data_IF_240116397538
#
_entry.id   IF_240116397538
#
_cell.length_a   1.000
_cell.length_b   1.000
_cell.length_c   1.000
_cell.angle_alpha   90.00
_cell.angle_beta   90.00
_cell.angle_gamma   90.00
#
_symmetry.space_group_name_H-M   'P 1'
#
loop_
_entity.id
_entity.type
_entity.pdbx_description
1 polymer ?
#
# COMPACT_ATOMS: atom_id res chain seq x y z
N UNK A 1 -1.17 -3.44 24.88
CA UNK A 1 -2.43 -3.20 24.34
C UNK A 1 -2.57 -3.49 23.00
N UNK A 2 -2.84 -4.39 22.44
CA UNK A 2 -2.73 -4.76 20.52
C UNK A 2 -3.77 -4.21 19.93
N UNK A 3 -4.00 -3.13 19.27
CA UNK A 3 -4.79 -3.14 18.09
C UNK A 3 -4.93 -4.50 17.18
N UNK A 4 -6.32 -5.18 17.68
CA UNK A 4 -6.14 -5.95 16.79
C UNK A 4 -7.44 -5.30 15.76
N UNK A 5 -7.03 -5.46 14.72
CA UNK A 5 -7.19 -4.97 12.69
C UNK A 5 -8.27 -6.47 12.78
N UNK A 6 -9.51 -6.25 13.41
CA UNK A 6 -10.47 -6.85 12.78
C UNK A 6 -11.24 -6.16 12.06
N UNK A 7 -11.01 -6.71 10.24
CA UNK A 7 -11.75 -6.41 9.10
C UNK A 7 -12.41 -7.85 9.50
N UNK A 8 -13.62 -8.33 9.16
CA UNK A 8 -14.00 -9.49 8.87
C UNK A 8 -13.69 -9.79 7.38
N UNK A 9 -12.53 -11.22 7.51
CA UNK A 9 -12.34 -11.33 6.31
C UNK A 9 -13.21 -12.14 5.24
N UNK A 10 -14.17 -12.50 5.90
CA UNK A 10 -15.33 -12.90 4.85
C UNK A 10 -16.48 -12.12 4.43
N UNK A 11 -16.33 -10.57 3.86
CA UNK A 11 -16.77 -10.03 3.36
C UNK A 11 -16.19 -9.72 2.02
N UNK A 12 -15.31 -10.30 1.65
CA UNK A 12 -14.46 -10.22 0.73
C UNK A 12 -14.08 -11.23 -0.58
N UNK A 13 -15.09 -12.49 -0.25
CA UNK A 13 -14.35 -13.94 -0.43
C UNK A 13 -15.39 -14.55 -1.55
N UNK A 14 -16.52 -14.05 -2.10
CA UNK A 14 -17.23 -13.84 -3.11
C UNK A 14 -17.18 -13.89 -4.60
N UNK A 15 -16.11 -12.70 -4.87
CA UNK A 15 -15.81 -12.71 -6.28
C UNK A 15 -14.27 -12.79 -6.73
N UNK A 16 -13.92 -13.88 -7.57
CA UNK A 16 -12.58 -14.02 -7.43
C UNK A 16 -12.28 -12.51 -8.66
N UNK A 17 -12.65 -11.56 -8.87
CA UNK A 17 -12.28 -10.39 -9.63
C UNK A 17 -12.16 -9.37 -8.59
N UNK A 18 -11.06 -8.62 -8.90
CA UNK A 18 -10.51 -7.15 -8.31
C UNK A 18 -11.75 -6.60 -8.92
N UNK A 19 -12.85 -6.11 -8.73
CA UNK A 19 -14.42 -5.11 -8.96
C UNK A 19 -13.22 -3.74 -9.15
N UNK A 20 -12.56 -3.64 -10.04
CA UNK A 20 -11.67 -2.04 -10.03
C UNK A 20 -13.23 -0.81 -10.58
N UNK A 21 -14.09 -1.10 -10.54
CA UNK A 21 -14.98 0.25 -10.48
C UNK A 21 -15.32 0.76 -9.05
N UNK A 22 -15.86 -0.51 -8.11
CA UNK A 22 -15.44 -0.45 -6.47
C UNK A 22 -13.89 0.25 -5.78
N UNK A 23 -13.18 -1.05 -6.66
CA UNK A 23 -11.56 0.18 -5.88
C UNK A 23 -11.05 1.27 -6.41
N UNK A 24 -11.58 1.79 -7.38
CA UNK A 24 -11.15 3.23 -7.26
C UNK A 24 -12.35 3.96 -7.49
N UNK A 25 -13.54 3.80 -7.56
CA UNK A 25 -14.87 4.86 -7.05
C UNK A 25 -15.58 5.27 -8.33
N UNK A 26 -16.40 5.11 -8.93
CA UNK A 26 -17.13 5.74 -10.02
C UNK A 26 -17.50 6.80 -9.09
N UNK A 27 -16.88 8.23 -8.81
CA UNK A 27 -17.32 9.43 -8.33
C UNK A 27 -18.81 10.31 -8.97
N UNK A 28 -19.51 9.55 -9.44
CA UNK A 28 -20.87 10.34 -9.78
C UNK A 28 -21.39 10.62 -8.47
N UNK A 29 -20.89 12.01 -7.55
CA UNK A 29 -22.04 12.58 -6.65
C UNK A 29 -23.72 12.76 -6.95
N UNK A 30 -24.20 12.02 -6.30
CA UNK A 30 -25.75 12.74 -6.33
C UNK A 30 -25.81 13.97 -5.36
N UNK A 31 -26.20 14.85 -6.34
CA UNK A 31 -26.68 16.30 -5.16
C UNK A 31 -27.60 16.25 -4.40
N UNK A 32 -27.65 17.19 -3.29
CA UNK A 32 -28.55 17.49 -2.32
C UNK A 32 -28.87 16.80 -1.31
N UNK A 33 -29.42 16.99 0.20
CA UNK A 33 -30.09 18.03 0.25
C UNK A 33 -29.88 18.36 1.69
N UNK A 34 -29.85 19.31 2.41
CA UNK A 34 -29.62 20.10 3.90
C UNK A 34 -30.99 19.29 4.49
N UNK A 35 -30.35 19.13 5.90
CA UNK A 35 -31.22 19.29 6.84
C UNK A 35 -31.02 18.75 8.17
N UNK A 36 -31.04 19.94 9.74
CA UNK A 36 -30.71 20.11 10.74
C UNK A 36 -31.83 18.76 11.46
N UNK A 37 -30.70 18.46 12.55
CA UNK A 37 -31.03 18.07 14.29
C UNK A 37 -30.13 18.35 15.06
N UNK A 38 -30.25 18.68 16.12
CA UNK A 38 -29.60 19.05 17.43
C UNK A 38 -29.27 17.58 17.96
N UNK A 39 -28.50 17.42 18.51
CA UNK A 39 -28.13 17.11 20.04
C UNK A 39 -29.06 16.42 20.87
N UNK A 40 -28.21 15.53 21.64
CA UNK A 40 -27.33 16.01 23.03
C UNK A 40 -26.64 14.80 23.60
N UNK A 41 -25.37 14.97 24.49
CA UNK A 41 -24.57 14.60 24.64
C UNK A 41 -24.07 13.13 25.78
N UNK A 42 -23.30 12.37 25.62
CA UNK A 42 -22.90 11.34 26.62
C UNK A 42 -21.29 11.46 26.77
N UNK A 43 -21.13 11.61 27.88
CA UNK A 43 -19.22 11.61 28.74
C UNK A 43 -19.34 9.36 28.55
N UNK A 44 -17.53 10.04 29.07
CA UNK A 44 -17.36 8.31 28.68
C UNK A 44 -16.38 8.01 28.80
N UNK A 45 -15.42 8.10 29.23
CA UNK A 45 -13.68 7.70 29.51
C UNK A 45 -12.80 7.30 28.05
N UNK A 46 -12.07 8.89 27.97
CA UNK A 46 -10.47 8.72 27.19
C UNK A 46 -9.79 7.73 28.09
N UNK A 47 -9.01 6.68 27.07
CA UNK A 47 -7.64 6.75 27.57
C UNK A 47 -6.69 6.82 27.27
N UNK A 48 -6.00 7.51 28.76
CA UNK A 48 -4.97 8.25 28.96
C UNK A 48 -3.30 8.05 27.80
N UNK A 49 -3.30 8.53 26.89
CA UNK A 49 -1.72 8.14 25.48
C UNK A 49 -1.50 8.72 26.33
N UNK A 50 0.05 7.93 26.96
CA UNK A 50 1.05 8.11 27.32
C UNK A 50 1.85 9.04 25.78
N UNK A 51 1.77 9.92 25.76
CA UNK A 51 2.88 11.13 25.36
C UNK A 51 3.50 11.27 25.27
N UNK A 52 4.77 10.50 25.37
CA UNK A 52 6.40 10.88 25.50
C UNK A 52 6.39 11.21 23.75
N UNK A 53 6.43 12.75 24.00
CA UNK A 53 7.33 13.73 23.46
C UNK A 53 8.72 13.83 23.12
N UNK A 54 9.42 12.99 22.50
CA UNK A 54 10.72 12.82 22.25
C UNK A 54 10.78 13.63 21.34
N UNK A 55 11.25 14.94 21.50
CA UNK A 55 11.62 16.37 20.77
C UNK A 55 12.98 15.86 19.91
N UNK A 56 13.18 15.10 19.52
CA UNK A 56 14.60 14.87 18.86
C UNK A 56 14.23 14.89 17.45
N UNK A 57 13.07 15.90 16.76
CA UNK A 57 12.94 15.08 15.31
C UNK A 57 12.35 13.77 15.03
N UNK A 58 12.46 12.60 15.42
CA UNK A 58 12.60 11.50 15.59
C UNK A 58 10.97 10.90 15.43
N UNK A 59 10.20 10.62 14.13
CA UNK A 59 9.58 10.05 14.01
C UNK A 59 9.39 8.39 15.34
N UNK A 60 8.39 8.72 16.26
CA UNK A 60 7.59 7.49 17.01
C UNK A 60 6.92 6.71 16.40
N UNK A 61 6.92 5.70 16.38
CA UNK A 61 5.93 4.43 15.75
C UNK A 61 5.46 3.67 16.97
N UNK A 62 4.15 3.17 16.83
CA UNK A 62 3.06 2.37 17.59
C UNK A 62 3.95 0.72 17.13
N UNK A 63 3.83 -0.33 18.08
CA UNK A 63 3.67 -1.43 17.28
C UNK A 63 2.40 -2.18 16.70
N UNK A 64 2.14 -3.15 15.85
CA UNK A 64 1.16 -4.09 15.64
C UNK A 64 1.00 -4.94 14.89
N UNK A 65 0.28 -6.46 15.39
CA UNK A 65 0.30 -7.58 14.67
C UNK A 65 -0.37 -7.31 14.44
N UNK A 66 -0.04 -7.68 12.77
CA UNK A 66 -1.01 -8.11 11.52
C UNK A 66 -0.75 -9.33 11.11
N UNK A 67 -2.23 -9.97 10.84
CA UNK A 67 -2.44 -11.17 10.31
C UNK A 67 -3.35 -10.83 9.16
N UNK A 68 -3.14 -10.69 7.96
CA UNK A 68 -4.51 -10.62 7.21
C UNK A 68 -3.77 -10.57 5.55
N UNK A 69 -4.61 -10.19 4.67
CA UNK A 69 -4.23 -10.44 3.14
C UNK A 69 -3.44 -8.85 2.80
N UNK A 70 -2.62 -9.40 1.78
CA UNK A 70 -2.11 -8.36 0.90
C UNK A 70 -1.91 -8.08 -0.32
N UNK A 71 -1.90 -7.60 -1.00
CA UNK A 71 -1.58 -7.39 -2.81
C UNK A 71 -0.09 -6.97 -3.01
N UNK A 72 0.15 -7.76 -4.23
CA UNK A 72 1.44 -7.39 -4.77
C UNK A 72 1.60 -7.42 -6.09
N UNK A 73 1.44 -6.54 -6.73
CA UNK A 73 1.38 -6.47 -8.28
C UNK A 73 2.94 -6.57 -8.87
N UNK A 74 3.57 -7.29 -9.87
CA UNK A 74 4.53 -7.73 -10.79
C UNK A 74 4.60 -7.57 -12.27
N UNK A 75 4.90 -6.17 -12.59
CA UNK A 75 5.48 -6.27 -14.17
C UNK A 75 6.03 -7.14 -14.80
N UNK A 76 5.28 -7.57 -16.17
CA UNK A 76 6.13 -9.04 -16.36
C UNK A 76 6.00 -10.38 -15.84
N UNK A 77 5.05 -10.14 -14.57
CA UNK A 77 4.96 -11.48 -13.52
C UNK A 77 4.38 -12.67 -14.09
N UNK A 78 4.97 -13.58 -13.88
CA UNK A 78 4.25 -15.11 -14.39
C UNK A 78 3.23 -15.71 -13.59
N UNK A 79 1.91 -16.10 -13.88
CA UNK A 79 1.04 -16.82 -13.05
C UNK A 79 0.85 -17.98 -12.13
N UNK A 80 2.72 -18.75 -12.30
CA UNK A 80 3.26 -19.55 -11.86
C UNK A 80 4.26 -19.58 -10.77
N UNK A 81 4.11 -18.28 -10.47
CA UNK A 81 4.92 -18.20 -9.16
C UNK A 81 4.79 -18.46 -8.36
N UNK A 82 5.58 -19.31 -7.54
CA UNK A 82 5.88 -19.43 -6.22
C UNK A 82 6.23 -18.52 -5.29
N UNK A 83 5.71 -18.89 -3.83
CA UNK A 83 6.70 -17.31 -3.10
C UNK A 83 7.45 -17.00 -2.26
N UNK A 84 8.20 -17.95 -2.26
CA UNK A 84 10.22 -17.91 -2.74
C UNK A 84 10.11 -16.65 -3.82
N UNK A 85 9.78 -17.31 -4.76
CA UNK A 85 10.06 -16.38 -6.22
C UNK A 85 9.56 -14.99 -6.32
N UNK A 86 8.01 -15.23 -5.47
CA UNK A 86 7.34 -14.02 -5.85
C UNK A 86 8.31 -13.11 -4.66
N UNK A 87 8.76 -13.75 -3.30
CA UNK A 87 9.14 -12.58 -2.13
C UNK A 87 10.28 -12.13 -2.74
N UNK A 88 11.16 -12.88 -3.68
CA UNK A 88 12.79 -12.31 -4.00
C UNK A 88 12.23 -11.21 -5.42
N UNK A 89 11.34 -11.76 -6.28
CA UNK A 89 10.48 -10.91 -6.74
C UNK A 89 10.36 -9.23 -6.44
N UNK A 90 9.92 -9.09 -5.80
CA UNK A 90 9.24 -8.42 -4.82
C UNK A 90 10.39 -7.34 -3.81
N UNK A 91 11.65 -7.80 -3.70
CA UNK A 91 12.65 -7.77 -2.85
C UNK A 91 13.93 -7.01 -3.92
N UNK A 92 14.01 -7.09 -5.31
CA UNK A 92 15.04 -7.51 -5.82
C UNK A 92 14.79 -6.08 -6.81
N UNK A 93 13.67 -5.01 -6.55
CA UNK A 93 13.73 -4.03 -7.62
C UNK A 93 14.82 -3.17 -7.06
N UNK A 94 16.19 -2.91 -7.29
CA UNK A 94 17.52 -2.23 -7.45
C UNK A 94 16.77 -1.10 -7.63
N UNK A 95 17.05 -0.16 -6.46
CA UNK A 95 16.67 1.12 -6.04
C UNK A 95 16.72 1.67 -4.77
N UNK A 96 16.94 3.00 -5.03
CA UNK A 96 16.50 3.66 -3.74
C UNK A 96 15.11 3.62 -3.04
N UNK A 97 14.62 2.45 -2.36
CA UNK A 97 13.24 2.18 -2.30
C UNK A 97 12.83 3.04 -0.68
N UNK A 98 11.57 3.45 -0.65
CA UNK A 98 10.92 4.79 0.31
C UNK A 98 11.58 4.05 1.75
N UNK A 99 11.58 2.84 1.98
CA UNK A 99 12.01 2.24 3.24
C UNK A 99 13.18 1.26 3.50
N UNK A 100 13.23 0.90 2.00
CA UNK A 100 14.77 -0.33 1.53
C UNK A 100 16.15 0.47 2.34
N UNK A 101 17.07 -0.47 2.45
CA UNK A 101 18.72 0.07 2.34
C UNK A 101 19.38 -0.55 1.33
N UNK A 102 20.56 -0.04 0.94
CA UNK A 102 21.40 -0.58 -0.16
C UNK A 102 21.58 -2.40 0.49
N UNK A 103 21.71 -2.93 -0.49
CA UNK A 103 22.04 -4.96 0.00
C UNK A 103 21.08 -5.34 0.81
N UNK A 104 19.91 -4.60 1.73
CA UNK A 104 18.94 -5.15 2.55
C UNK A 104 17.69 -5.75 1.54
N UNK A 105 17.25 -6.56 1.06
CA UNK A 105 16.13 -6.97 0.54
C UNK A 105 14.91 -6.29 1.32
N UNK A 106 13.76 -5.90 0.72
CA UNK A 106 12.56 -5.44 1.33
C UNK A 106 11.18 -5.36 0.64
N UNK A 107 10.50 -5.95 1.04
CA UNK A 107 9.39 -6.54 -0.07
C UNK A 107 8.36 -5.83 0.17
N UNK A 108 7.62 -5.10 -0.32
CA UNK A 108 6.75 -4.11 -0.49
C UNK A 108 5.21 -4.73 -1.45
N UNK A 109 4.35 -4.49 -0.18
CA UNK A 109 2.85 -5.11 -0.67
C UNK A 109 1.86 -3.82 -0.33
N UNK A 110 0.68 -3.88 -0.44
CA UNK A 110 -0.38 -3.22 0.04
C UNK A 110 -1.49 -4.11 0.64
N UNK A 111 -2.30 -2.95 1.31
CA UNK A 111 -3.60 -4.06 2.16
C UNK A 111 -4.70 -3.89 1.45
N UNK A 112 -4.97 -3.17 -0.06
CA UNK A 112 -5.62 -3.52 -0.68
C UNK A 112 -5.30 -3.54 -2.09
N UNK A 113 -6.04 -4.01 -3.26
CA UNK A 113 -5.69 -3.87 -4.56
C UNK A 113 -5.53 -2.68 -5.08
N UNK A 114 -6.38 -1.53 -4.77
CA UNK A 114 -6.35 -0.03 -5.48
C UNK A 114 -5.08 0.31 -4.81
N UNK A 115 -4.36 0.68 -3.88
CA UNK A 115 -3.18 1.14 -3.59
C UNK A 115 -2.23 0.00 -3.94
N UNK A 116 -1.89 -1.28 -4.40
CA UNK A 116 -0.79 -1.87 -4.63
C UNK A 116 -1.02 -1.64 -6.47
N UNK A 117 -2.03 -1.11 -7.27
CA UNK A 117 -2.34 -0.77 -8.07
C UNK A 117 -1.36 0.51 -8.54
N UNK A 118 -2.03 1.57 -7.70
CA UNK A 118 -1.61 2.58 -7.80
C UNK A 118 -0.19 3.13 -7.57
N UNK A 119 0.67 2.23 -6.72
CA UNK A 119 1.80 1.90 -6.61
C UNK A 119 2.62 1.80 -7.48
N UNK A 120 2.09 0.55 -8.49
CA UNK A 120 2.86 0.02 -9.56
C UNK A 120 2.44 1.35 -10.69
N UNK A 121 1.51 1.31 -11.01
CA UNK A 121 0.93 2.53 -11.65
C UNK A 121 1.90 4.13 -11.97
N UNK A 122 2.33 4.57 -10.82
CA UNK A 122 3.23 5.51 -10.03
C UNK A 122 4.62 5.34 -10.59
N UNK A 123 4.52 4.14 -10.50
CA UNK A 123 6.22 3.44 -10.77
C UNK A 123 6.55 3.62 -12.32
N UNK A 124 5.74 2.67 -13.21
CA UNK A 124 5.70 3.16 -14.57
C UNK A 124 5.77 4.25 -15.08
N UNK A 125 5.22 5.00 -14.44
CA UNK A 125 5.04 6.50 -14.97
C UNK A 125 6.74 7.17 -14.87
N UNK A 126 7.39 6.73 -13.92
CA UNK A 126 8.47 6.86 -13.19
C UNK A 126 9.86 6.92 -13.78
N UNK A 127 9.73 5.20 -14.20
CA UNK A 127 10.53 4.76 -14.88
C UNK A 127 10.59 4.66 -16.36
N UNK A 128 9.85 5.91 -16.91
CA UNK A 128 10.24 6.17 -18.59
C UNK A 128 10.19 5.04 -19.21
N UNK A 129 9.24 3.80 -19.04
CA UNK A 129 8.93 2.59 -20.07
C UNK A 129 8.07 3.70 -20.63
N UNK A 130 7.98 4.28 -22.31
CA UNK A 130 7.24 4.58 -22.97
C UNK A 130 7.68 3.71 -24.39
N UNK A 131 6.39 3.04 -23.98
CA UNK A 131 6.66 2.00 -25.36
C UNK A 131 5.37 2.12 -25.84
N UNK A 132 5.08 1.59 -27.00
CA UNK A 132 3.42 1.22 -27.59
C UNK A 132 2.37 0.09 -27.10
N UNK A 133 3.26 -0.84 -26.97
CA UNK A 133 3.14 -2.03 -26.11
C UNK A 133 2.64 -1.93 -24.10
N UNK A 134 1.39 -2.35 -23.85
CA UNK A 134 0.85 -2.77 -22.68
C UNK A 134 1.80 -3.14 -21.87
N UNK A 135 2.37 -2.81 -20.38
CA UNK A 135 2.51 -3.85 -19.81
C UNK A 135 1.83 -4.30 -19.17
N UNK A 136 2.00 -5.77 -19.02
CA UNK A 136 1.29 -6.78 -18.48
C UNK A 136 1.82 -6.99 -16.98
N UNK A 137 1.11 -7.13 -16.02
CA UNK A 137 1.34 -7.33 -14.47
C UNK A 137 0.37 -8.05 -13.99
N UNK A 138 1.48 -9.01 -13.26
CA UNK A 138 0.36 -10.21 -12.45
C UNK A 138 -0.01 -9.72 -11.22
N UNK A 139 -1.20 -9.93 -10.64
CA UNK A 139 -1.52 -9.62 -9.18
C UNK A 139 -1.79 -10.83 -8.42
N UNK A 140 -1.15 -10.42 -7.14
CA UNK A 140 -1.09 -11.72 -6.12
C UNK A 140 -1.86 -10.88 -5.02
N UNK A 141 -2.53 -12.27 -4.49
CA UNK A 141 -2.97 -12.27 -2.79
C UNK A 141 -1.62 -13.07 -2.25
N UNK A 142 -1.39 -12.05 -0.97
CA UNK A 142 -0.28 -13.28 -0.27
C UNK A 142 -0.69 -12.55 1.36
N UNK A 143 -1.06 -14.01 2.05
CA UNK A 143 -1.26 -13.77 3.81
C UNK A 143 0.10 -13.56 4.17
N UNK A 144 -0.32 -12.43 4.90
CA UNK A 144 0.78 -11.56 5.95
C UNK A 144 0.60 -11.86 7.36
N UNK A 145 2.03 -12.04 8.04
CA UNK A 145 1.65 -12.56 9.51
C UNK A 145 3.03 -12.14 10.14
N UNK A 146 2.72 -11.15 11.12
CA UNK A 146 4.28 -10.62 11.99
C UNK A 146 4.30 -8.96 12.77
N UNK A 147 5.05 -8.54 13.17
CA UNK A 147 4.97 -7.40 13.96
C UNK A 147 6.03 -6.22 13.60
N UNK A 148 4.82 -4.87 12.83
CA UNK A 148 5.42 -3.99 12.53
C UNK A 148 5.40 -2.88 13.07
N UNK A 149 6.14 -2.08 12.96
CA UNK A 149 6.25 -0.48 13.12
C UNK A 149 4.72 0.51 12.48
N UNK A 150 4.08 0.74 13.28
CA UNK A 150 2.65 1.30 12.75
C UNK A 150 3.19 2.73 12.75
N UNK A 151 2.79 3.45 11.28
CA UNK A 151 2.91 4.30 11.11
C UNK A 151 1.76 4.83 10.48
N UNK A 152 0.24 4.10 10.75
CA UNK A 152 -1.09 5.17 10.72
C UNK A 152 -1.39 6.59 11.29
N UNK A 153 -1.71 7.13 10.30
CA UNK A 153 -1.75 8.50 10.60
C UNK A 153 -0.93 9.29 11.36
N UNK A 154 0.45 9.30 10.67
CA UNK A 154 1.52 10.12 11.52
C UNK A 154 1.97 10.35 10.04
N UNK A 155 1.59 10.75 9.13
CA UNK A 155 1.73 11.34 7.46
C UNK A 155 1.44 13.02 8.24
N UNK A 156 0.30 12.85 8.87
CA UNK A 156 -0.45 14.74 8.78
C UNK A 156 0.79 15.02 9.66
N UNK A 157 1.85 14.91 11.05
CA UNK A 157 3.01 15.34 11.56
C UNK A 157 4.27 15.29 11.11
N UNK A 158 4.21 14.35 10.13
CA UNK A 158 5.67 13.70 9.59
C UNK A 158 5.20 13.36 7.75
N UNK A 159 5.20 14.35 7.12
CA UNK A 159 4.58 14.56 5.65
C UNK A 159 5.77 14.07 4.85
N UNK A 160 6.82 13.76 5.33
CA UNK A 160 7.83 13.41 4.70
C UNK A 160 7.33 11.74 4.56
N UNK A 161 6.81 11.20 5.28
CA UNK A 161 6.60 9.85 5.06
C UNK A 161 5.75 9.87 3.70
N UNK A 162 5.12 10.52 3.30
CA UNK A 162 4.23 10.32 1.59
C UNK A 162 4.86 10.81 1.28
N UNK A 163 5.83 12.10 1.19
CA UNK A 163 7.11 12.99 0.29
C UNK A 163 7.66 11.77 -0.60
N UNK A 164 8.23 12.48 -1.76
CA UNK A 164 8.91 11.76 -2.74
C UNK A 164 10.68 11.52 -2.59
N UNK A 165 11.28 11.84 -1.11
CA UNK A 165 12.33 12.30 -0.57
C UNK A 165 12.14 11.63 0.11
N UNK A 166 13.18 10.03 0.29
CA UNK A 166 13.27 9.02 1.11
C UNK A 166 13.94 9.21 1.67
N UNK A 167 14.96 9.87 1.97
CA UNK A 167 15.86 10.24 3.30
C UNK A 167 15.38 9.95 4.61
N UNK A 168 14.10 10.61 5.04
CA UNK A 168 13.96 10.19 6.12
C UNK A 168 13.65 8.80 6.33
N UNK A 169 12.46 8.04 5.19
CA UNK A 169 11.52 6.93 5.50
C UNK A 169 12.70 5.77 5.68
N UNK A 170 13.94 6.06 4.70
CA UNK A 170 14.85 5.20 4.66
C UNK A 170 15.85 5.04 6.15
N UNK A 171 16.34 6.16 6.72
CA UNK A 171 16.46 6.03 8.28
C UNK A 171 15.96 5.23 8.66
N UNK A 172 14.51 5.56 8.97
CA UNK A 172 13.60 4.82 9.60
C UNK A 172 13.34 3.26 9.59
N UNK A 173 13.61 3.11 8.33
CA UNK A 173 13.61 1.21 7.86
C UNK A 173 14.59 0.88 8.52
N UNK A 174 16.21 1.60 8.36
CA UNK A 174 16.81 1.16 8.80
C UNK A 174 17.20 1.00 10.37
N UNK A 175 16.44 2.15 10.90
CA UNK A 175 16.29 1.64 12.41
C UNK A 175 15.66 1.00 12.86
N UNK A 176 14.63 0.88 11.88
CA UNK A 176 13.38 -0.23 12.46
C UNK A 176 13.89 -1.46 12.06
N UNK A 177 14.60 -1.93 11.65
CA UNK A 177 15.23 -3.26 10.90
C UNK A 177 16.53 -3.93 12.28
N UNK A 178 17.20 -2.25 12.59
CA UNK A 178 18.41 -2.67 13.22
C UNK A 178 17.15 -3.04 15.21
N UNK A 179 16.20 -3.20 15.13
CA UNK A 179 15.50 -3.59 16.07
C UNK A 179 15.29 -4.54 16.82
N UNK A 180 15.36 -5.64 15.42
CA UNK A 180 15.34 -7.38 15.22
C UNK A 180 13.93 -7.50 15.68
N UNK A 181 13.34 -6.96 16.60
CA UNK A 181 11.52 -7.48 17.01
C UNK A 181 10.44 -6.79 15.84
N UNK A 182 10.85 -6.17 15.03
CA UNK A 182 10.00 -5.85 13.75
C UNK A 182 9.82 -6.32 12.83
N UNK A 183 9.12 -6.85 11.82
CA UNK A 183 9.74 -7.48 10.91
C UNK A 183 9.41 -6.79 9.48
N UNK A 184 8.90 -5.07 9.84
CA UNK A 184 8.79 -4.38 9.20
C UNK A 184 8.08 -3.04 9.63
N UNK A 185 7.16 -2.51 8.72
CA UNK A 185 6.36 -1.20 8.31
C UNK A 185 5.27 -1.82 7.96
N UNK A 186 3.95 -1.09 8.38
CA UNK A 186 2.86 -0.38 8.05
C UNK A 186 2.43 0.96 8.33
N UNK A 187 2.71 1.29 6.97
CA UNK A 187 2.74 2.88 6.42
C UNK A 187 1.50 2.90 5.61
N UNK A 188 1.12 4.56 5.45
CA UNK A 188 -0.10 5.02 4.30
C UNK A 188 0.61 4.55 3.21
N UNK A 189 0.14 4.49 1.81
CA UNK A 189 0.09 4.23 0.58
C UNK A 189 0.28 5.95 0.34
N UNK A 190 1.58 6.53 -0.31
CA UNK A 190 1.56 7.76 -1.11
C UNK A 190 1.11 7.90 -2.21
N UNK A 191 0.28 6.97 -2.95
CA UNK A 191 -0.40 7.26 -4.01
C UNK A 191 -1.78 6.72 -3.96
N UNK A 192 -2.34 6.19 -2.52
CA UNK A 192 -3.84 6.08 -2.44
C UNK A 192 -4.18 6.33 -1.37
N UNK A 193 -5.86 6.22 -0.88
CA UNK A 193 -5.79 6.75 0.66
C UNK A 193 -5.52 5.15 1.18
N UNK A 194 -5.22 4.27 0.88
CA UNK A 194 -5.03 2.89 1.69
C UNK A 194 -4.18 2.78 2.21
N UNK A 195 -3.39 1.72 2.51
CA UNK A 195 -2.09 1.20 3.05
C UNK A 195 -0.72 0.18 2.85
N UNK A 196 0.35 0.19 3.08
CA UNK A 196 1.23 -0.32 2.23
C UNK A 196 2.49 -1.05 3.85
N UNK A 197 2.41 -1.97 2.98
CA UNK A 197 3.48 -2.96 4.32
C UNK A 197 5.08 -2.87 3.58
N UNK A 198 6.03 -2.59 4.27
CA UNK A 198 7.73 -3.32 3.75
C UNK A 198 8.10 -3.91 4.69
N UNK A 199 7.98 -5.25 4.17
CA UNK A 199 8.15 -6.56 4.99
C UNK A 199 9.90 -6.60 4.94
N UNK A 200 10.65 -7.37 5.86
CA UNK A 200 12.25 -7.12 6.00
C UNK A 200 12.84 -8.26 5.95
N UNK A 201 11.92 -9.04 6.63
CA UNK A 201 11.82 -10.51 5.74
C UNK A 201 10.38 -10.93 5.56
N UNK A 202 11.23 -12.14 4.23
CA UNK A 202 10.52 -12.81 3.44
C UNK A 202 9.35 -14.11 4.61
N UNK A 203 9.74 -14.17 5.52
CA UNK A 203 9.17 -15.09 6.70
C UNK A 203 7.80 -14.57 7.06
N UNK A 204 7.31 -13.79 6.70
CA UNK A 204 6.58 -12.73 7.29
C UNK A 204 5.09 -12.96 6.31
N UNK A 205 5.22 -13.69 4.95
CA UNK A 205 4.75 -14.37 4.00
C UNK A 205 4.23 -15.55 4.33
N UNK A 206 2.66 -16.22 5.02
CA UNK A 206 2.37 -16.92 4.88
C UNK A 206 2.19 -18.19 3.52
N UNK A 207 1.13 -17.41 2.26
CA UNK A 207 0.80 -18.35 1.04
C UNK A 207 0.88 -17.02 0.19
N UNK A 208 0.73 -17.68 -0.96
CA UNK A 208 0.33 -17.40 -1.91
C UNK A 208 -0.80 -17.44 -2.61
N UNK A 209 -1.33 -16.66 -3.63
CA UNK A 209 -2.95 -16.68 -4.55
C UNK A 209 -2.46 -16.04 -6.21
N UNK A 210 -2.55 -16.62 -7.16
CA UNK A 210 -2.58 -15.50 -8.02
C UNK A 210 -4.03 -15.48 -8.29
N UNK A 211 -4.30 -13.82 -8.70
CA UNK A 211 -5.52 -13.07 -8.50
C UNK A 211 -6.05 -13.33 -9.96
N UNK A 212 -5.22 -12.18 -10.78
CA UNK A 212 -5.31 -11.86 -11.97
C UNK A 212 -4.15 -11.20 -13.27
N UNK A 213 -4.32 -10.93 -14.03
CA UNK A 213 -3.48 -10.03 -14.93
C UNK A 213 -4.39 -8.68 -15.23
N UNK A 214 -3.16 -7.53 -14.87
CA UNK A 214 -3.95 -6.22 -15.82
C UNK A 214 -2.77 -5.79 -17.38
N UNK A 215 -3.42 -4.87 -17.58
CA UNK A 215 -2.69 -4.53 -18.24
C UNK A 215 -2.56 -2.67 -18.28
N UNK A 216 -1.11 -2.30 -18.19
CA UNK A 216 -0.68 -0.68 -17.97
C UNK A 216 -0.13 -0.16 -19.62
N UNK A 217 -0.68 0.97 -19.69
CA UNK A 217 -0.29 1.52 -21.02
C UNK A 217 0.35 2.82 -20.69
N UNK A 218 1.52 3.59 -20.44
CA UNK A 218 1.74 4.88 -20.73
C UNK A 218 1.61 5.96 -21.44
N UNK A 219 0.70 6.48 -21.30
CA UNK A 219 0.11 7.37 -22.36
C UNK A 219 0.60 8.85 -22.68
N UNK A 220 1.44 9.72 -21.31
CA UNK A 220 1.99 10.41 -21.16
C UNK A 220 2.87 10.48 -20.21
N UNK A 221 4.01 11.40 -20.09
CA UNK A 221 4.76 11.50 -18.64
C UNK A 221 3.49 11.73 -17.47
N UNK A 222 2.38 11.69 -17.41
CA UNK A 222 1.06 12.11 -16.06
C UNK A 222 0.12 11.68 -16.40
N UNK A 223 -0.01 10.65 -17.49
CA UNK A 223 -0.89 9.50 -17.57
C UNK A 223 -0.71 8.48 -17.62
N UNK A 224 -1.46 7.21 -17.11
CA UNK A 224 -1.36 5.73 -17.49
C UNK A 224 -2.73 4.99 -17.34
N UNK A 225 -2.74 4.47 -18.52
CA UNK A 225 -4.15 3.54 -18.74
C UNK A 225 -4.32 1.99 -18.60
N UNK A 226 -4.84 1.97 -16.99
CA UNK A 226 -5.08 0.80 -16.96
C UNK A 226 -6.07 -0.09 -17.42
N UNK A 227 -6.19 -1.80 -17.45
CA UNK A 227 -6.91 -2.54 -18.06
C UNK A 227 -7.00 -3.72 -17.50
N UNK A 228 -7.88 -4.10 -16.69
CA UNK A 228 -8.86 -5.32 -16.28
C UNK A 228 -8.45 -6.56 -17.56
N UNK A 229 -7.93 -7.98 -17.03
CA UNK A 229 -7.92 -8.79 -18.07
C UNK A 229 -9.70 -9.52 -18.67
N UNK A 230 -10.17 -9.57 -19.84
CA UNK A 230 -10.82 -9.70 -20.65
C UNK A 230 -11.57 -8.42 -20.60
N UNK A 231 -11.44 -7.12 -19.85
CA UNK A 231 -12.41 -5.98 -20.49
C UNK A 231 -11.74 -5.23 -21.03
N UNK A 232 -12.53 -4.34 -22.05
CA UNK A 232 -11.93 -3.50 -22.89
C UNK A 232 -12.26 -1.91 -22.67
N UNK A 233 -12.62 -1.85 -20.95
CA UNK A 233 -12.25 -0.44 -20.86
C UNK A 233 -10.88 -0.31 -20.20
N UNK A 234 -10.80 0.85 -21.02
CA UNK A 234 -9.25 1.61 -20.41
C UNK A 234 -9.36 2.63 -19.38
N UNK A 235 -9.35 2.32 -17.97
CA UNK A 235 -9.19 3.91 -17.09
C UNK A 235 -8.10 4.48 -17.42
N UNK A 236 -8.32 5.79 -17.60
CA UNK A 236 -7.19 6.87 -17.09
C UNK A 236 -6.62 7.18 -15.31
N UNK A 237 -5.67 7.09 -15.35
CA UNK A 237 -5.49 7.95 -14.24
C UNK A 237 -4.34 8.79 -14.41
N UNK A 238 -4.74 9.76 -13.88
CA UNK A 238 -3.55 10.89 -14.11
C UNK A 238 -2.33 10.87 -12.57
N UNK A 239 -1.26 10.99 -13.01
CA UNK A 239 -0.19 11.34 -11.95
C UNK A 239 -0.55 12.10 -11.09
N UNK A 240 -1.30 13.34 -10.47
CA UNK A 240 -1.89 14.05 -9.61
C UNK A 240 -3.22 13.09 -8.83
N UNK A 241 -3.64 12.08 -9.31
CA UNK A 241 -4.80 11.19 -8.49
C UNK A 241 -3.56 10.00 -8.03
N UNK A 242 -2.96 9.57 -8.56
CA UNK A 242 -1.66 8.95 -8.07
C UNK A 242 -1.09 9.74 -7.01
N UNK A 243 -1.49 10.90 -6.44
CA UNK A 243 -1.07 11.21 -4.96
C UNK A 243 -1.73 11.54 -4.05
N UNK A 244 -1.59 10.96 -2.85
CA UNK A 244 -2.18 11.04 -1.35
C UNK A 244 -1.95 12.83 -1.06
N UNK A 245 -3.17 13.40 -1.35
CA UNK A 245 -2.97 14.56 -0.35
C UNK A 245 -3.37 14.31 0.92
N UNK A 246 -2.08 15.07 1.65
CA UNK A 246 -2.43 15.32 2.78
C UNK A 246 -3.39 16.39 3.69
#
# INVERSE_FOLDING_TARGET
MSHRFERDPAQLLDSPYVDFDRVFGTSRKPARHDRDARSPARSGNRPRTQKTADDTGRISYGTVHYDGLAYLVLPDGDSGLDLPRLCRAAAERSGLTRYGAPGLPTSYVALDPSSALAEVCFHVLNDCCRGAEPIRCAVYQLRVRGRFADLHGRERRHPELIADDYRVTQRLGHRVRATRSLHGLLYPSARSNGFCLAAFSDHVFCSSRFVDFVSLRVQSDRAVRLCATGSVHWRLLNRDELRRTA
#
